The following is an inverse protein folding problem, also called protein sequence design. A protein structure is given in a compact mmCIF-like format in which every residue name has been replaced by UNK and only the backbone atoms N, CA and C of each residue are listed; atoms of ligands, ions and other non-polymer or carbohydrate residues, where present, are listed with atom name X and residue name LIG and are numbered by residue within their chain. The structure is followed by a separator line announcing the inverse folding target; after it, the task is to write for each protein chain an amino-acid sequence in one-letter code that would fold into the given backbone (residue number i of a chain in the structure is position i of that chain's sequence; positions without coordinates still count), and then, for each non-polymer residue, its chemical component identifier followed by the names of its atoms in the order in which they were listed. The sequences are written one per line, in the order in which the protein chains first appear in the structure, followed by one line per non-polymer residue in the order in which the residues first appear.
data_IF_949380271465
#
_entry.id   IF_949380271465
#
_cell.length_a   1.000
_cell.length_b   1.000
_cell.length_c   1.000
_cell.angle_alpha   90.00
_cell.angle_beta   90.00
_cell.angle_gamma   90.00
#
_symmetry.space_group_name_H-M   'P 1'
#
loop_
_entity.id
_entity.type
_entity.pdbx_description
1 polymer ?
#
# COMPACT_ATOMS: atom_id res chain seq x y z
N UNK A 1 24.52 -29.90 11.89
CA UNK A 1 22.86 -29.91 12.43
C UNK A 1 23.21 -28.61 11.26
N UNK A 2 23.11 -28.45 10.25
CA UNK A 2 22.36 -27.73 9.20
C UNK A 2 20.98 -26.84 9.36
N UNK A 3 21.22 -25.63 10.04
CA UNK A 3 19.80 -24.50 9.96
C UNK A 3 19.45 -24.81 8.56
N UNK A 4 18.10 -25.26 8.52
CA UNK A 4 16.86 -25.22 6.99
C UNK A 4 16.86 -23.95 6.97
N UNK A 5 17.69 -23.23 6.83
CA UNK A 5 16.73 -21.59 5.93
C UNK A 5 15.06 -22.15 5.98
N UNK A 6 14.32 -21.47 6.77
CA UNK A 6 13.12 -21.33 6.49
C UNK A 6 12.88 -20.84 5.32
N UNK A 7 11.96 -21.53 4.16
CA UNK A 7 11.73 -20.95 2.94
C UNK A 7 10.65 -19.59 3.80
N UNK A 8 10.84 -18.67 2.86
CA UNK A 8 10.03 -17.56 3.20
C UNK A 8 8.37 -17.91 2.73
N UNK A 9 7.31 -17.62 3.49
CA UNK A 9 5.93 -17.84 3.23
C UNK A 9 5.22 -16.42 3.89
N UNK A 10 3.80 -16.77 2.43
CA UNK A 10 3.48 -15.57 2.38
C UNK A 10 1.86 -15.85 2.78
N UNK A 11 0.90 -15.15 3.73
CA UNK A 11 -0.30 -15.06 4.01
C UNK A 11 -0.56 -13.71 3.01
N UNK A 12 -1.36 -14.15 1.72
CA UNK A 12 -1.87 -12.96 0.92
C UNK A 12 -3.40 -12.88 1.15
N UNK A 13 -3.61 -11.99 1.79
CA UNK A 13 -5.15 -11.44 2.11
C UNK A 13 -6.05 -10.49 1.33
N UNK A 14 -6.80 -10.64 1.16
CA UNK A 14 -7.93 -9.78 0.21
C UNK A 14 -9.09 -9.21 1.34
N UNK A 15 -8.58 -7.99 1.64
CA UNK A 15 -9.48 -6.72 2.48
C UNK A 15 -10.81 -6.50 1.81
N UNK A 16 -11.89 -6.97 2.26
CA UNK A 16 -12.98 -6.60 1.07
C UNK A 16 -14.21 -5.83 1.86
N UNK A 17 -15.53 -5.23 1.56
CA UNK A 17 -16.55 -4.52 1.96
C UNK A 17 -17.60 -4.96 1.42
N UNK A 18 -17.53 -6.15 0.47
CA UNK A 18 -18.43 -7.15 0.05
C UNK A 18 -18.53 -7.07 -1.47
N UNK A 19 -17.25 -6.66 -2.36
CA UNK A 19 -16.92 -6.41 -3.65
C UNK A 19 -15.63 -6.86 -4.31
N UNK A 20 -14.92 -7.60 -5.02
CA UNK A 20 -13.49 -7.79 -5.02
C UNK A 20 -13.89 -7.09 -6.73
N UNK A 21 -12.57 -6.88 -7.13
CA UNK A 21 -12.42 -6.56 -8.70
C UNK A 21 -12.58 -7.77 -9.54
N UNK A 22 -13.07 -7.82 -10.44
CA UNK A 22 -12.95 -8.95 -11.58
C UNK A 22 -11.57 -9.20 -11.66
N UNK A 23 -11.31 -10.29 -12.18
CA UNK A 23 -10.04 -11.16 -12.19
C UNK A 23 -8.77 -10.49 -11.16
N UNK A 24 -9.14 -9.90 -10.40
CA UNK A 24 -8.16 -9.51 -8.78
C UNK A 24 -7.83 -11.51 -8.23
N UNK A 25 -8.78 -12.41 -8.11
CA UNK A 25 -8.77 -13.62 -7.21
C UNK A 25 -7.74 -14.66 -8.58
N UNK A 26 -8.44 -14.53 -9.35
CA UNK A 26 -7.83 -15.50 -10.35
C UNK A 26 -6.32 -14.87 -10.62
N UNK A 27 -6.12 -13.61 -11.09
CA UNK A 27 -4.44 -13.01 -10.61
C UNK A 27 -3.56 -13.54 -9.65
N UNK A 28 -4.21 -13.36 -8.62
CA UNK A 28 -3.68 -13.74 -7.58
C UNK A 28 -2.96 -15.05 -7.25
N UNK A 29 -4.38 -15.63 -7.79
CA UNK A 29 -4.03 -17.32 -7.45
C UNK A 29 -3.32 -17.70 -8.38
N UNK A 30 -3.25 -17.45 -9.63
CA UNK A 30 -2.39 -17.64 -10.81
C UNK A 30 -0.87 -17.67 -10.28
N UNK A 31 -0.62 -16.55 -9.98
CA UNK A 31 0.87 -15.87 -9.13
C UNK A 31 1.05 -16.98 -8.22
N UNK A 32 0.22 -17.63 -6.95
CA UNK A 32 0.46 -18.33 -6.15
C UNK A 32 0.69 -19.71 -6.95
N UNK A 33 -0.12 -20.00 -7.78
CA UNK A 33 0.19 -21.61 -8.22
C UNK A 33 1.63 -21.45 -9.20
N UNK A 34 1.69 -20.55 -9.84
CA UNK A 34 3.20 -20.72 -10.67
C UNK A 34 4.66 -19.90 -9.86
N UNK A 35 4.27 -19.70 -8.09
CA UNK A 35 5.70 -19.25 -7.41
C UNK A 35 6.19 -20.45 -6.90
N UNK A 36 7.41 -20.41 -6.63
CA UNK A 36 8.33 -21.06 -6.15
C UNK A 36 7.71 -20.65 -4.68
N UNK A 37 6.88 -19.52 -3.69
CA UNK A 37 6.75 -19.74 -2.44
C UNK A 37 5.47 -20.01 -1.71
N UNK A 38 5.71 -20.72 -0.31
CA UNK A 38 4.55 -20.93 -0.27
C UNK A 38 3.95 -19.78 0.13
N UNK A 39 2.81 -20.18 -0.39
CA UNK A 39 1.73 -18.62 -0.72
C UNK A 39 0.36 -18.95 -0.35
N UNK A 40 -0.47 -18.62 0.63
CA UNK A 40 -2.15 -19.35 1.04
C UNK A 40 -3.03 -17.65 0.52
N UNK A 41 -3.75 -18.14 0.17
CA UNK A 41 -4.42 -16.99 -0.28
C UNK A 41 -6.05 -16.66 0.95
N UNK A 42 -6.35 -15.69 1.78
CA UNK A 42 -7.09 -15.65 2.58
C UNK A 42 -8.43 -14.30 2.18
N UNK A 43 -9.12 -14.60 2.59
CA UNK A 43 -10.61 -13.61 2.20
C UNK A 43 -11.01 -12.90 3.29
N UNK A 44 -11.19 -11.81 3.89
CA UNK A 44 -11.51 -11.14 4.61
C UNK A 44 -12.62 -10.05 4.83
N UNK A 45 -13.94 -10.29 5.79
CA UNK A 45 -15.07 -9.31 5.02
C UNK A 45 -15.62 -8.64 6.39
N UNK A 46 -14.94 -7.23 6.88
CA UNK A 46 -15.04 -6.73 7.91
C UNK A 46 -15.30 -4.83 7.62
N UNK A 47 -16.21 -4.65 8.52
CA UNK A 47 -16.10 -3.13 8.34
C UNK A 47 -16.04 -2.52 9.85
N UNK A 48 -15.28 -1.59 10.14
CA UNK A 48 -14.83 -0.12 9.55
C UNK A 48 -13.31 -1.14 8.84
N UNK A 49 -12.28 -0.84 7.52
CA UNK A 49 -11.59 -1.74 7.27
C UNK A 49 -10.48 -1.50 8.02
N UNK A 50 -9.94 -0.64 9.15
CA UNK A 50 -8.94 -0.69 9.67
C UNK A 50 -9.15 -2.21 11.03
N UNK A 51 -10.67 -2.28 11.10
CA UNK A 51 -10.84 -3.51 11.80
C UNK A 51 -10.75 -4.96 11.32
N UNK A 52 -10.94 -5.01 9.58
CA UNK A 52 -10.89 -5.88 9.20
C UNK A 52 -9.06 -6.46 8.93
N UNK A 53 -8.67 -5.31 8.58
CA UNK A 53 -6.81 -5.47 8.69
C UNK A 53 -6.43 -6.36 9.96
N UNK A 54 -6.97 -5.72 11.50
CA UNK A 54 -6.75 -6.50 12.73
C UNK A 54 -7.05 -7.93 12.81
N UNK A 55 -8.23 -8.11 12.27
CA UNK A 55 -8.92 -9.28 12.52
C UNK A 55 -7.79 -10.43 11.93
N UNK A 56 -7.20 -9.51 10.66
CA UNK A 56 -6.74 -10.42 9.29
C UNK A 56 -5.15 -11.04 10.30
N UNK A 57 -4.89 -9.92 10.64
CA UNK A 57 -3.27 -10.18 11.50
C UNK A 57 -3.30 -10.84 12.58
N UNK A 58 -4.65 -10.98 13.66
CA UNK A 58 -5.15 -11.76 14.79
C UNK A 58 -5.21 -13.10 13.72
N UNK A 59 -5.72 -13.52 13.25
CA UNK A 59 -5.67 -15.11 12.24
C UNK A 59 -4.33 -15.10 11.97
N UNK A 60 -3.72 -14.23 11.18
CA UNK A 60 -2.05 -14.67 11.16
C UNK A 60 -1.39 -14.89 11.99
N UNK A 61 -1.47 -14.03 13.08
CA UNK A 61 -0.69 -14.31 14.02
C UNK A 61 -0.77 -15.94 15.17
N UNK A 62 -2.12 -15.91 15.12
CA UNK A 62 -2.53 -17.22 16.00
C UNK A 62 -2.93 -18.37 15.30
N UNK A 63 -3.48 -18.41 13.77
CA UNK A 63 -3.84 -19.68 13.24
C UNK A 63 -2.95 -19.98 11.56
N UNK A 64 -1.42 -19.21 11.54
CA UNK A 64 -0.66 -19.76 10.93
C UNK A 64 0.72 -19.33 11.43
N UNK A 65 1.89 -19.92 10.31
CA UNK A 65 3.27 -20.26 10.41
C UNK A 65 3.81 -19.40 9.51
N UNK A 66 3.00 -18.53 8.58
CA UNK A 66 3.57 -17.93 7.57
C UNK A 66 4.62 -16.87 8.38
N UNK A 67 5.85 -16.01 7.25
CA UNK A 67 6.66 -15.86 7.81
C UNK A 67 6.50 -14.08 7.22
N UNK A 68 5.69 -13.98 6.45
CA UNK A 68 5.18 -12.71 5.92
C UNK A 68 3.35 -12.67 5.44
N UNK A 69 3.14 -11.25 5.78
CA UNK A 69 1.29 -11.28 5.44
C UNK A 69 1.63 -9.79 4.07
N UNK A 70 0.77 -10.36 3.35
CA UNK A 70 0.44 -9.66 2.01
C UNK A 70 -0.74 -9.42 2.36
N UNK A 71 -0.80 -8.11 2.24
CA UNK A 71 -2.81 -7.40 2.09
C UNK A 71 -2.67 -7.00 0.49
N UNK A 72 -3.39 -6.98 -0.05
CA UNK A 72 -4.16 -6.75 -1.25
C UNK A 72 -5.70 -6.20 -0.68
N UNK A 73 -6.24 -5.09 -1.05
CA UNK A 73 -7.26 -4.39 -0.92
C UNK A 73 -8.39 -4.80 -2.46
N UNK A 74 -9.58 -5.45 -2.12
CA UNK A 74 -10.20 -5.54 -3.21
C UNK A 74 -10.76 -4.67 -4.35
N UNK A 75 -9.78 -3.56 -4.41
CA UNK A 75 -10.31 -2.73 -5.62
C UNK A 75 -8.80 -2.12 -6.14
N UNK A 76 -8.02 -3.18 -5.53
CA UNK A 76 -6.08 -2.63 -5.70
C UNK A 76 -6.06 -3.97 -6.77
N UNK A 77 -5.44 -3.58 -8.03
CA UNK A 77 -5.01 -4.87 -8.33
C UNK A 77 -3.34 -4.59 -9.40
N UNK A 78 -2.62 -5.30 -8.55
CA UNK A 78 -1.29 -5.15 -9.36
C UNK A 78 -1.12 -5.61 -10.41
N UNK A 79 -0.10 -4.40 -11.10
CA UNK A 79 0.36 -5.33 -12.68
C UNK A 79 1.05 -6.54 -12.52
N UNK A 80 1.83 -6.17 -11.85
CA UNK A 80 3.20 -6.91 -12.16
C UNK A 80 2.77 -8.09 -10.16
N UNK A 81 3.63 -9.28 -10.69
CA UNK A 81 3.10 -10.15 -9.16
C UNK A 81 4.20 -9.63 -7.93
N UNK A 82 3.13 -9.42 -6.95
CA UNK A 82 4.01 -8.83 -5.55
C UNK A 82 4.55 -9.84 -4.93
N UNK A 83 4.76 -11.27 -5.18
CA UNK A 83 4.66 -12.32 -3.77
C UNK A 83 6.75 -11.68 -3.98
N UNK A 84 7.13 -11.35 -5.28
CA UNK A 84 8.51 -11.45 -4.76
C UNK A 84 9.50 -10.81 -4.17
N UNK A 85 8.08 -9.29 -3.76
CA UNK A 85 8.62 -8.53 -2.45
C UNK A 85 9.44 -9.23 -1.04
N UNK A 86 8.70 -10.15 -1.15
CA UNK A 86 9.75 -11.17 0.45
C UNK A 86 11.12 -11.06 -0.03
N UNK A 87 11.57 -11.79 -0.76
CA UNK A 87 13.17 -11.50 -1.24
C UNK A 87 13.97 -10.38 -1.06
N UNK A 88 13.15 -9.12 -0.76
CA UNK A 88 14.04 -7.71 -0.49
C UNK A 88 14.18 -7.94 0.47
N UNK A 89 13.56 -8.54 1.47
CA UNK A 89 13.85 -8.92 3.50
C UNK A 89 14.00 -7.45 3.90
N UNK A 90 12.60 -6.53 3.78
CA UNK A 90 12.39 -5.85 4.24
C UNK A 90 11.71 -5.90 5.12
N UNK A 91 11.23 -5.23 5.69
CA UNK A 91 10.28 -5.09 6.92
C UNK A 91 9.13 -4.86 6.71
N UNK A 92 8.48 -4.27 5.94
CA UNK A 92 7.35 -3.36 5.65
C UNK A 92 7.95 -2.72 3.83
N UNK A 93 7.58 -3.10 2.76
CA UNK A 93 7.40 -3.03 1.75
C UNK A 93 6.26 -3.01 1.04
N UNK A 94 5.63 -2.35 0.46
CA UNK A 94 4.49 -2.14 -0.78
C UNK A 94 4.86 -1.78 -2.33
N UNK A 95 3.65 -2.32 -3.03
CA UNK A 95 3.48 -1.64 -4.14
C UNK A 95 2.73 -0.28 -4.07
N UNK A 96 3.11 0.84 -5.07
CA UNK A 96 2.54 1.93 -5.32
C UNK A 96 1.38 1.89 -6.29
N UNK A 97 0.17 2.73 -5.85
CA UNK A 97 -0.62 3.12 -6.45
C UNK A 97 -1.50 4.45 -6.13
N UNK A 98 -2.00 5.03 -7.21
CA UNK A 98 -2.52 6.44 -7.06
C UNK A 98 -3.74 6.77 -6.52
N UNK A 99 -4.35 7.80 -5.74
CA UNK A 99 -5.53 7.94 -5.30
C UNK A 99 -6.07 8.98 -5.99
N UNK A 100 -7.28 8.81 -5.98
CA UNK A 100 -7.92 10.75 -6.93
C UNK A 100 -8.50 11.24 -5.48
N UNK A 101 -7.98 12.42 -5.68
CA UNK A 101 -8.35 13.64 -4.78
C UNK A 101 -9.48 14.06 -5.76
N UNK A 102 -9.70 15.41 -5.11
CA UNK A 102 -11.14 16.32 -5.70
C UNK A 102 -10.93 16.39 -6.82
N UNK A 103 -9.59 16.63 -7.57
CA UNK A 103 -9.15 17.36 -8.68
C UNK A 103 -7.75 16.93 -9.06
N UNK A 104 -7.01 15.82 -8.66
CA UNK A 104 -5.75 15.56 -9.35
C UNK A 104 -5.44 14.09 -8.96
N UNK A 105 -4.53 13.33 -9.28
CA UNK A 105 -4.15 11.93 -8.58
C UNK A 105 -2.89 12.47 -7.39
N UNK A 106 -2.75 11.66 -6.50
CA UNK A 106 -1.43 11.64 -5.56
C UNK A 106 -1.05 10.49 -5.28
N UNK A 107 -0.15 9.55 -5.20
CA UNK A 107 0.37 8.59 -5.11
C UNK A 107 0.50 8.46 -3.73
N UNK A 108 0.30 7.07 -3.40
CA UNK A 108 0.09 6.39 -1.64
C UNK A 108 1.65 6.30 -1.12
N UNK A 109 2.60 7.03 -1.83
CA UNK A 109 3.93 6.52 -1.10
C UNK A 109 4.12 8.01 -0.46
N UNK A 110 3.95 8.51 0.58
CA UNK A 110 4.58 9.63 1.19
C UNK A 110 5.88 9.65 2.02
N UNK A 111 6.83 10.81 2.22
CA UNK A 111 7.73 11.73 2.90
C UNK A 111 6.75 12.46 4.08
N UNK A 112 7.42 12.11 5.18
CA UNK A 112 6.01 12.98 6.73
C UNK A 112 7.48 14.05 6.32
N UNK A 113 6.37 15.57 6.53
CA UNK A 113 7.07 16.86 6.74
C UNK A 113 7.55 17.49 7.79
N UNK A 114 8.12 18.51 8.77
CA UNK A 114 8.71 18.89 9.70
C UNK A 114 7.36 19.15 10.84
N UNK A 115 6.33 20.14 9.58
CA UNK A 115 4.87 20.31 10.54
C UNK A 115 3.61 19.25 10.86
N UNK A 116 4.34 17.68 10.58
CA UNK A 116 3.57 16.53 10.71
C UNK A 116 2.63 16.34 9.58
N UNK A 117 2.71 16.81 8.62
CA UNK A 117 1.65 16.26 7.21
C UNK A 117 2.34 15.14 6.60
N UNK A 118 1.58 14.87 5.57
CA UNK A 118 2.55 13.75 4.86
C UNK A 118 2.07 14.52 3.43
N UNK A 119 3.65 14.37 2.49
CA UNK A 119 3.48 14.70 1.21
C UNK A 119 3.96 13.95 0.59
N UNK A 120 2.95 13.51 -0.90
CA UNK A 120 3.63 12.39 -1.79
C UNK A 120 5.17 12.41 -2.27
N UNK A 121 5.74 11.91 -2.57
CA UNK A 121 7.52 12.08 -2.82
C UNK A 121 8.26 12.23 -4.16
N UNK A 122 9.10 13.04 -4.73
CA UNK A 122 8.82 13.52 -5.58
C UNK A 122 9.13 12.89 -7.07
N UNK A 123 8.49 13.55 -8.27
CA UNK A 123 8.40 12.20 -9.36
C UNK A 123 10.23 11.52 -9.65
N UNK A 124 11.04 12.49 -9.69
CA UNK A 124 12.53 11.93 -9.87
C UNK A 124 12.82 10.84 -8.89
N UNK A 125 12.59 10.69 -7.61
CA UNK A 125 12.78 9.76 -6.98
C UNK A 125 11.62 8.38 -6.92
N UNK A 126 10.65 8.49 -7.91
CA UNK A 126 9.83 7.28 -8.20
C UNK A 126 10.63 5.96 -8.49
N UNK A 127 11.13 5.83 -8.28
CA UNK A 127 11.87 4.51 -9.32
C UNK A 127 12.75 3.55 -8.03
N UNK A 128 12.23 2.19 -8.48
CA UNK A 128 12.82 0.97 -7.48
C UNK A 128 12.10 1.10 -6.36
N UNK A 129 13.44 0.99 -5.35
CA UNK A 129 12.83 0.41 -4.06
C UNK A 129 13.08 1.65 -3.03
N UNK A 130 12.23 2.65 -2.22
CA UNK A 130 12.72 3.50 -1.67
C UNK A 130 11.98 3.76 -0.28
N UNK A 131 12.91 3.98 0.33
CA UNK A 131 11.88 4.16 2.15
C UNK A 131 11.46 5.79 1.77
N UNK A 132 10.41 5.65 2.58
CA UNK A 132 9.08 6.19 3.05
C UNK A 132 8.65 6.66 4.06
N UNK A 133 7.90 7.48 4.86
CA UNK A 133 7.08 7.52 6.30
C UNK A 133 6.09 7.15 5.94
N UNK A 134 5.43 6.84 5.33
CA UNK A 134 3.72 6.41 5.12
C UNK A 134 3.23 5.96 3.87
N UNK A 135 3.04 4.74 3.97
CA UNK A 135 2.53 4.06 2.38
C UNK A 135 0.87 3.62 2.75
N UNK A 136 -0.17 3.78 1.48
CA UNK A 136 -0.62 3.21 1.48
C UNK A 136 -0.66 1.28 1.76
N UNK A 137 -2.22 1.02 2.17
CA UNK A 137 -2.04 -1.07 2.76
C UNK A 137 -3.00 -1.75 1.59
N UNK A 138 -2.75 -1.05 0.47
CA UNK A 138 -3.82 -1.79 -0.78
C UNK A 138 -3.19 -2.39 -1.10
N UNK A 139 -1.82 -2.67 -1.27
CA UNK A 139 -0.48 -3.87 -1.53
C UNK A 139 0.95 -3.45 -0.73
N UNK A 140 0.71 -4.01 0.74
CA UNK A 140 1.66 -4.25 1.35
C UNK A 140 1.85 -5.41 2.16
N UNK A 141 3.49 -5.80 1.91
CA UNK A 141 3.83 -7.03 2.47
C UNK A 141 4.52 -6.62 4.00
N UNK A 142 4.23 -7.41 5.14
CA UNK A 142 4.74 -6.95 6.52
C UNK A 142 5.54 -8.48 6.69
N UNK A 143 6.31 -8.15 7.39
CA UNK A 143 7.22 -9.36 8.31
C UNK A 143 6.24 -9.79 9.16
N UNK A 144 6.26 -10.98 9.87
CA UNK A 144 5.48 -11.73 11.01
C UNK A 144 6.15 -10.63 12.37
N UNK A 145 7.20 -10.63 12.36
CA UNK A 145 8.00 -9.53 13.85
C UNK A 145 7.62 -8.36 14.13
N UNK A 146 7.32 -7.67 12.63
CA UNK A 146 6.56 -6.26 12.41
C UNK A 146 5.08 -6.32 13.59
N UNK A 147 4.44 -7.27 12.76
CA UNK A 147 2.97 -7.59 13.32
C UNK A 147 2.72 -7.74 14.97
N UNK A 148 3.93 -8.93 14.92
CA UNK A 148 4.16 -9.40 16.66
C UNK A 148 4.20 -8.02 17.93
N UNK A 149 5.18 -7.64 17.03
CA UNK A 149 5.37 -5.78 18.12
C UNK A 149 4.13 -5.14 18.70
N UNK A 150 3.73 -4.85 17.65
CA UNK A 150 2.32 -4.03 17.22
C UNK A 150 0.72 -4.52 18.30
N UNK A 151 0.46 -4.01 19.39
CA UNK A 151 -0.79 -4.57 19.69
C UNK A 151 -1.86 -3.85 18.48
N UNK A 152 -2.77 -4.51 18.43
CA UNK A 152 -4.08 -4.07 17.30
C UNK A 152 -3.03 -2.73 16.18
N UNK A 153 -2.26 -3.12 15.25
CA UNK A 153 -1.30 -2.26 14.38
C UNK A 153 -2.51 -1.10 13.37
N UNK A 154 -3.66 -1.88 13.07
CA UNK A 154 -3.83 -0.57 12.71
C UNK A 154 -5.31 -0.16 13.13
N UNK A 155 -5.01 1.35 13.37
CA UNK A 155 -5.90 2.15 13.78
C UNK A 155 -5.97 3.55 13.47
N UNK A 156 -7.19 4.37 13.22
CA UNK A 156 -6.59 5.68 12.57
C UNK A 156 -6.40 6.66 14.12
N UNK A 157 -5.27 7.48 13.62
CA UNK A 157 -5.26 8.25 14.57
C UNK A 157 -6.16 9.74 15.02
N UNK A 158 -6.78 10.02 16.32
CA UNK A 158 -7.46 11.03 16.40
C UNK A 158 -7.29 11.79 17.56
N UNK A 159 -7.59 12.92 17.07
CA UNK A 159 -7.14 14.35 17.35
C UNK A 159 -7.95 14.03 19.20
N UNK A 160 -8.10 14.94 19.87
CA UNK A 160 -8.82 15.55 21.22
C UNK A 160 -9.89 16.22 20.42
N UNK A 161 -10.28 16.54 19.60
CA UNK A 161 -11.53 16.94 19.16
C UNK A 161 -12.69 16.29 18.21
N UNK A 162 -11.98 14.73 18.27
CA UNK A 162 -12.44 13.98 17.69
C UNK A 162 -12.36 13.69 16.35
N UNK A 163 -11.37 14.01 15.34
CA UNK A 163 -11.38 14.48 14.29
C UNK A 163 -10.16 13.33 13.91
N UNK A 164 -10.32 12.97 12.83
CA UNK A 164 -9.18 11.93 12.26
C UNK A 164 -8.11 12.66 11.69
N UNK A 165 -6.77 12.38 12.39
CA UNK A 165 -5.66 12.97 12.45
C UNK A 165 -4.65 12.64 11.14
N UNK A 166 -4.27 11.22 10.97
CA UNK A 166 -4.09 10.18 10.58
C UNK A 166 -4.79 9.05 10.58
N UNK A 167 -4.86 8.46 8.86
CA UNK A 167 -5.38 7.41 8.60
C UNK A 167 -4.51 6.20 9.09
N UNK A 168 -5.61 4.82 9.49
CA UNK A 168 -4.75 3.79 9.69
C UNK A 168 -3.99 2.56 9.06
N UNK A 169 -4.21 3.09 7.64
CA UNK A 169 -2.10 2.80 7.19
C UNK A 169 -1.07 3.78 7.02
N UNK A 170 -1.31 5.51 7.37
CA UNK A 170 -0.03 5.65 7.61
C UNK A 170 0.43 5.91 9.32
N UNK A 171 -1.09 5.89 9.79
CA UNK A 171 -0.73 5.55 11.45
C UNK A 171 0.05 4.76 11.97
N UNK A 172 0.06 3.15 11.39
CA UNK A 172 0.75 1.93 11.14
C UNK A 172 2.16 2.10 10.70
N UNK A 173 2.37 2.86 9.77
CA UNK A 173 3.49 2.95 9.32
C UNK A 173 4.33 3.84 10.38
N UNK A 174 3.61 5.21 11.17
CA UNK A 174 4.30 5.84 12.10
C UNK A 174 4.50 5.14 13.26
N UNK A 175 3.66 3.82 14.04
CA UNK A 175 3.96 3.07 14.71
C UNK A 175 5.08 2.02 14.83
N UNK A 176 5.10 1.71 13.24
CA UNK A 176 6.10 0.40 13.21
C UNK A 176 7.78 1.32 13.41
N UNK A 177 8.24 2.48 12.51
CA UNK A 177 9.04 3.51 12.34
C UNK A 177 8.97 3.80 14.27
N UNK A 178 8.33 4.11 15.08
CA UNK A 178 8.62 4.56 16.13
C UNK A 178 9.18 3.09 17.01
N UNK A 179 8.98 1.69 16.57
CA UNK A 179 9.42 0.45 16.91
C UNK A 179 11.14 0.28 16.53
N UNK A 180 11.39 0.92 15.47
CA UNK A 180 12.69 0.85 14.69
C UNK A 180 12.29 0.01 13.20
N UNK A 181 11.38 -0.05 12.69
CA UNK A 181 10.83 -0.72 11.57
C UNK A 181 10.99 0.23 10.45
N UNK A 182 11.53 -0.29 9.26
CA UNK A 182 11.56 0.57 7.86
C UNK A 182 10.51 0.48 7.13
N UNK A 183 9.92 0.94 6.76
CA UNK A 183 8.57 1.61 5.37
C UNK A 183 9.22 1.54 3.94
N UNK A 184 8.97 0.67 3.16
CA UNK A 184 9.45 0.92 1.54
C UNK A 184 8.25 1.32 0.51
N UNK A 185 8.48 1.72 -0.21
CA UNK A 185 7.65 1.86 -1.56
C UNK A 185 8.37 1.36 -2.52
N UNK A 186 7.90 0.28 -3.01
CA UNK A 186 8.14 -0.70 -4.50
C UNK A 186 7.46 0.10 -5.76
N UNK A 187 8.39 1.27 -6.50
CA UNK A 187 7.77 1.27 -7.74
C UNK A 187 8.36 0.58 -8.75
N UNK A 188 8.66 -0.40 -8.68
CA UNK A 188 8.61 -1.90 -9.78
C UNK A 188 7.02 -2.39 -9.51
N UNK A 189 6.62 -2.45 -8.51
CA UNK A 189 4.78 -3.28 -8.33
C UNK A 189 3.90 -2.21 -8.28
N UNK A 190 3.78 -1.69 -9.36
CA UNK A 190 2.15 -0.53 -9.42
C UNK A 190 1.28 -1.38 -9.26
N UNK A 191 0.23 -0.65 -8.84
CA UNK A 191 -1.40 -1.39 -8.42
C UNK A 191 -2.61 -0.59 -9.48
N UNK A 192 -3.27 -0.77 -10.21
CA UNK A 192 -4.40 -0.18 -10.15
C UNK A 192 -5.27 0.31 -9.13
N UNK A 193 -5.89 1.40 -8.76
CA UNK A 193 -6.59 1.36 -7.80
C UNK A 193 -8.13 1.75 -8.74
N UNK A 194 -9.23 0.88 -8.79
CA UNK A 194 -10.03 0.96 -9.51
C UNK A 194 -11.34 1.75 -9.04
N UNK A 195 -11.86 2.81 -9.11
CA UNK A 195 -12.40 4.00 -8.46
C UNK A 195 -13.45 4.00 -9.15
N UNK A 196 -14.63 4.51 -8.93
CA UNK A 196 -15.64 5.06 -9.75
C UNK A 196 -15.79 6.68 -9.46
N UNK A 197 -15.49 6.93 -10.84
CA UNK A 197 -15.21 8.54 -11.43
C UNK A 197 -16.39 9.26 -12.05
N UNK A 198 -17.32 10.46 -12.07
CA UNK A 198 -17.79 10.78 -13.51
C UNK A 198 -16.58 11.41 -14.15
N UNK A 199 -17.57 10.92 -15.10
CA UNK A 199 -16.28 11.48 -16.81
C UNK A 199 -16.12 12.86 -16.88
N UNK A 200 -16.51 13.60 -16.26
CA UNK A 200 -16.61 15.33 -16.04
C UNK A 200 -15.79 15.86 -15.47
N UNK A 201 -15.26 14.91 -14.51
CA UNK A 201 -14.67 15.12 -13.57
C UNK A 201 -12.95 14.94 -13.74
N UNK A 202 -12.75 13.78 -14.59
CA UNK A 202 -11.60 12.94 -15.33
C UNK A 202 -11.41 14.42 -16.32
N UNK A 203 -12.52 14.83 -17.13
CA UNK A 203 -12.13 15.90 -18.33
C UNK A 203 -11.45 17.08 -17.76
N UNK A 204 -12.42 17.70 -16.75
CA UNK A 204 -12.12 18.51 -15.79
C UNK A 204 -10.73 18.99 -15.40
N UNK A 205 -10.03 17.40 -14.43
CA UNK A 205 -8.52 17.36 -14.35
C UNK A 205 -7.75 17.40 -15.46
N UNK A 206 -7.91 16.79 -16.54
CA UNK A 206 -7.11 16.61 -17.83
C UNK A 206 -6.93 18.08 -18.20
N UNK A 207 -8.24 18.52 -18.32
CA UNK A 207 -8.15 20.24 -19.07
C UNK A 207 -7.22 20.85 -17.92
N UNK A 208 -7.38 20.94 -16.51
CA UNK A 208 -6.17 21.85 -16.17
C UNK A 208 -5.03 21.65 -16.05
N UNK A 209 -4.64 20.03 -15.98
CA UNK A 209 -3.42 19.48 -16.30
C UNK A 209 -2.79 19.92 -17.70
N UNK A 210 -2.92 20.08 -18.50
CA UNK A 210 -2.80 20.06 -20.27
C UNK A 210 -2.67 22.01 -19.78
N UNK A 211 -3.71 22.79 -19.50
CA UNK A 211 -3.23 24.63 -19.14
C UNK A 211 -2.36 24.74 -18.56
N UNK A 212 -1.93 24.16 -17.24
CA UNK A 212 -0.84 24.60 -16.31
C UNK A 212 0.77 23.89 -17.59
N UNK A 213 0.28 22.84 -17.97
CA UNK A 213 1.51 22.07 -19.08
C UNK A 213 1.76 22.98 -20.17
N UNK A 214 0.76 23.85 -19.86
CA UNK A 214 0.80 24.75 -21.48
C UNK A 214 1.19 26.53 -21.32
N UNK A 215 0.95 26.80 -20.15
CA UNK A 215 1.97 28.18 -19.29
C UNK A 215 3.10 27.52 -18.94
N UNK A 216 3.28 26.54 -18.41
CA UNK A 216 4.94 26.25 -18.12
C UNK A 216 5.69 26.51 -18.83
N UNK A 217 5.30 25.69 -20.48
CA UNK A 217 6.18 25.90 -21.61
C UNK A 217 6.57 26.99 -22.33
N UNK A 218 5.63 27.90 -21.72
CA UNK A 218 5.38 29.42 -22.48
C UNK A 218 6.35 30.48 -21.70
N UNK A 219 6.27 30.12 -20.64
CA UNK A 219 7.42 30.59 -19.57
C UNK A 219 9.16 30.39 -19.86
N UNK A 220 8.88 29.24 -20.18
CA UNK A 220 10.66 28.52 -20.72
C UNK A 220 11.27 29.30 -21.93
N UNK A 221 10.04 29.42 -22.96
CA UNK A 221 10.25 30.04 -24.27
C UNK A 221 10.57 31.02 -24.35
N UNK A 222 9.96 32.57 -23.34
CA UNK A 222 9.87 33.84 -23.14
C UNK A 222 10.94 34.09 -22.50
N UNK A 223 12.09 33.36 -21.87
CA UNK A 223 13.34 33.73 -21.13
C UNK A 223 14.36 33.16 -21.88
N UNK A 224 14.54 32.91 -22.87
CA UNK A 224 16.00 32.44 -24.02
C UNK A 224 15.59 33.43 -25.38
#
# INVERSE_FOLDING_TARGET
VGFKTMKSSILVAITHTGTVVTGLESKLSKWIYESDYSAELHFSNINPTYSNRNTVVKYFLENTEHTHLLFIDSDNTPFDNPLPMVDLGLDIVGGVYPMWRIDHFEWLAMNRLPDGHYKTIPGDNRKGVVEVDGLGAGCMMIKREVLESLEAPFADKIRPDGRREIGHDYYFCERAKEKGYKVWANWNVLCDHVKQVPLMTIVKALKRTFDEGYKQGKAETLDK
#
